data_IF_176027040843
#
_entry.id   IF_176027040843
#
_cell.length_a   1.000
_cell.length_b   1.000
_cell.length_c   1.000
_cell.angle_alpha   90.00
_cell.angle_beta   90.00
_cell.angle_gamma   90.00
#
_symmetry.space_group_name_H-M   'P 1'
#
loop_
_entity.id
_entity.type
_entity.pdbx_description
1 polymer ?
#
# COMPACT_ATOMS: atom_id res chain seq x y z
N UNK A 1 11.60 2.68 5.07
CA UNK A 1 11.84 1.73 3.98
C UNK A 1 10.57 0.66 4.89
N UNK A 2 9.73 0.20 4.11
CA UNK A 2 8.79 -0.68 5.02
C UNK A 2 8.94 -1.71 5.04
N UNK A 3 9.72 -2.69 4.41
CA UNK A 3 10.37 -4.00 4.66
C UNK A 3 11.73 -4.07 5.48
N UNK A 4 11.88 -3.03 5.58
CA UNK A 4 13.06 -3.33 7.09
C UNK A 4 12.19 -3.43 8.56
N UNK A 5 10.97 -2.24 8.55
CA UNK A 5 10.25 -2.11 9.70
C UNK A 5 9.65 -3.77 9.96
N UNK A 6 9.29 -4.34 8.87
CA UNK A 6 8.80 -5.44 8.68
C UNK A 6 9.66 -6.67 9.28
N UNK A 7 10.91 -6.24 8.83
CA UNK A 7 12.06 -7.37 9.17
C UNK A 7 12.60 -7.33 10.42
N UNK A 8 12.23 -6.44 11.07
CA UNK A 8 12.94 -5.94 12.45
C UNK A 8 11.45 -6.00 13.48
N UNK A 9 10.43 -5.91 13.06
CA UNK A 9 9.62 -5.76 14.46
C UNK A 9 8.22 -6.90 13.47
N UNK A 10 7.88 -6.80 12.20
CA UNK A 10 6.72 -7.49 11.99
C UNK A 10 6.06 -8.58 12.47
N UNK A 11 6.91 -9.34 13.53
CA UNK A 11 6.13 -10.05 14.45
C UNK A 11 6.01 -9.60 15.74
N UNK A 12 5.63 -8.89 16.03
CA UNK A 12 5.70 -7.75 17.55
C UNK A 12 4.39 -7.00 17.23
N UNK A 13 4.62 -5.90 15.69
CA UNK A 13 3.29 -5.25 16.06
C UNK A 13 2.96 -5.64 14.28
N UNK A 14 1.47 -5.36 14.65
CA UNK A 14 1.34 -4.66 12.68
C UNK A 14 1.57 -3.19 12.26
N UNK A 15 1.60 -3.38 11.28
CA UNK A 15 2.06 -2.27 10.37
C UNK A 15 1.16 -1.72 9.55
N UNK A 16 1.17 -0.63 9.44
CA UNK A 16 -0.39 0.19 8.40
C UNK A 16 0.52 1.29 8.00
N UNK A 17 0.23 1.48 6.13
CA UNK A 17 0.77 1.97 5.75
C UNK A 17 1.20 1.61 4.07
N UNK A 18 2.19 1.79 3.32
CA UNK A 18 2.73 3.19 2.87
C UNK A 18 2.34 3.91 1.23
N UNK A 19 1.61 3.70 1.26
CA UNK A 19 1.60 4.64 -0.31
C UNK A 19 1.17 5.87 -0.35
N UNK A 20 2.45 6.28 -1.04
CA UNK A 20 3.12 7.55 -0.84
C UNK A 20 1.73 8.67 -1.48
N UNK A 21 1.45 9.92 -0.78
CA UNK A 21 0.45 10.53 -1.16
C UNK A 21 0.91 11.95 -2.24
N UNK A 22 2.44 11.81 -2.01
CA UNK A 22 2.87 13.37 -2.77
C UNK A 22 2.86 12.94 -4.46
N UNK A 23 3.60 11.73 -4.51
CA UNK A 23 3.97 11.65 -6.13
C UNK A 23 2.96 10.32 -6.55
N UNK A 24 3.18 9.17 -5.88
CA UNK A 24 1.90 8.07 -6.42
C UNK A 24 0.40 8.51 -6.58
N UNK A 25 -0.19 9.00 -5.50
CA UNK A 25 -1.27 9.08 -5.78
C UNK A 25 -1.96 10.62 -6.32
N UNK A 26 -0.94 11.50 -6.35
CA UNK A 26 -0.69 12.67 -7.22
C UNK A 26 -0.57 12.85 -8.45
N UNK A 27 0.44 12.66 -8.89
CA UNK A 27 1.31 12.33 -10.15
C UNK A 27 1.33 11.33 -11.15
N UNK A 28 0.91 10.52 -11.14
CA UNK A 28 1.20 8.80 -11.25
C UNK A 28 -0.27 8.84 -11.96
N UNK A 29 -0.21 7.73 -13.66
CA UNK A 29 -1.20 7.15 -13.64
C UNK A 29 -1.79 6.25 -12.69
N UNK A 30 -2.98 5.83 -13.53
CA UNK A 30 -3.52 4.42 -12.43
C UNK A 30 -2.71 3.32 -12.93
N UNK A 31 -2.46 3.02 -13.75
CA UNK A 31 -1.32 1.82 -13.95
C UNK A 31 0.08 1.65 -13.01
N UNK A 32 0.35 2.97 -13.11
CA UNK A 32 1.68 3.17 -11.76
C UNK A 32 1.36 2.56 -10.84
N UNK A 33 -0.12 3.30 -10.19
CA UNK A 33 -0.28 3.06 -8.71
C UNK A 33 -0.81 1.71 -8.58
N UNK A 34 -1.45 1.17 -9.73
CA UNK A 34 -1.91 -0.34 -8.98
C UNK A 34 -0.34 -1.09 -9.14
N UNK A 35 0.75 -1.21 -9.59
CA UNK A 35 1.94 -1.53 -9.84
C UNK A 35 2.27 -1.58 -8.64
N UNK A 36 2.66 -0.06 -7.85
CA UNK A 36 3.04 0.28 -6.30
C UNK A 36 2.29 -0.78 -5.27
N UNK A 37 1.29 -0.45 -5.47
CA UNK A 37 -0.04 -1.33 -4.29
C UNK A 37 0.84 -2.47 -4.31
N UNK A 38 0.49 -3.18 -5.87
CA UNK A 38 0.84 -4.76 -5.63
C UNK A 38 2.03 -5.26 -4.95
N UNK A 39 3.07 -4.81 -5.28
CA UNK A 39 4.87 -4.68 -4.96
C UNK A 39 4.59 -4.53 -3.79
N UNK A 40 4.19 -3.17 -3.13
CA UNK A 40 3.38 -3.37 -1.52
C UNK A 40 3.40 -4.35 -0.76
N UNK A 41 1.92 -4.77 -1.59
CA UNK A 41 1.59 -6.12 -0.69
C UNK A 41 2.43 -7.39 -0.65
N UNK A 42 3.17 -7.76 -2.16
CA UNK A 42 3.99 -8.75 -2.24
C UNK A 42 5.04 -8.51 -1.42
N UNK A 43 5.60 -7.68 -0.76
CA UNK A 43 6.80 -7.75 0.09
C UNK A 43 6.41 -7.37 1.47
N UNK A 44 5.01 -7.11 1.77
CA UNK A 44 4.87 -6.94 3.07
C UNK A 44 3.87 -7.71 4.00
N UNK A 45 2.98 -8.03 2.82
CA UNK A 45 1.99 -8.90 3.22
C UNK A 45 2.30 -10.05 3.84
N UNK A 46 3.23 -10.82 3.41
CA UNK A 46 3.09 -12.03 3.68
C UNK A 46 3.54 -12.71 5.02
N UNK A 47 3.50 -13.32 5.75
CA UNK A 47 3.28 -14.04 7.20
C UNK A 47 2.24 -12.65 8.44
N UNK A 48 1.34 -12.05 7.27
CA UNK A 48 0.36 -11.16 8.08
C UNK A 48 0.84 -10.32 9.15
N UNK A 49 -0.04 -9.18 9.36
CA UNK A 49 0.29 -8.19 10.58
C UNK A 49 0.84 -6.63 9.41
N UNK A 50 0.13 -6.90 8.61
CA UNK A 50 0.25 -5.66 7.08
C UNK A 50 -1.08 -5.00 6.90
N UNK A 51 -1.42 -3.65 7.08
CA UNK A 51 -2.73 -3.22 6.50
C UNK A 51 -2.28 -2.25 5.66
N UNK A 52 -2.52 -2.06 4.59
CA UNK A 52 -2.13 -1.21 3.21
C UNK A 52 -2.86 -0.30 3.33
N UNK A 53 -2.35 1.13 3.53
CA UNK A 53 -3.33 2.56 3.80
C UNK A 53 -2.11 3.76 3.18
N UNK A 54 -2.40 5.09 2.99
CA UNK A 54 -1.65 5.77 2.24
C UNK A 54 -0.79 6.40 3.62
N UNK A 55 0.31 6.81 3.55
CA UNK A 55 2.18 7.61 4.22
C UNK A 55 1.15 8.41 4.96
N UNK A 56 0.03 8.69 4.61
CA UNK A 56 -0.23 10.10 5.44
C UNK A 56 -1.83 10.25 5.15
N UNK A 57 -2.43 11.70 5.41
CA UNK A 57 -3.84 11.70 4.92
C UNK A 57 -4.27 11.80 3.49
N UNK A 58 -5.02 11.96 2.72
CA UNK A 58 -5.38 11.70 1.37
C UNK A 58 -6.13 14.08 1.29
N UNK A 59 -5.20 14.36 0.70
CA UNK A 59 -5.23 15.94 0.88
C UNK A 59 -5.83 16.21 -0.91
N UNK A 60 -6.23 17.53 -0.62
CA UNK A 60 -6.39 17.94 -2.53
C UNK A 60 -5.88 17.97 -3.51
N UNK A 61 -4.80 17.19 -3.47
CA UNK A 61 -4.24 17.25 -4.79
C UNK A 61 -3.49 15.70 -4.57
N UNK A 62 -4.41 14.53 -3.99
CA UNK A 62 -4.54 13.39 -4.64
C UNK A 62 -5.30 13.35 -5.77
N UNK A 63 -5.34 12.39 -6.53
CA UNK A 63 -6.32 12.30 -7.46
C UNK A 63 -7.37 11.42 -7.33
N UNK A 64 -8.24 11.64 -7.35
CA UNK A 64 -9.81 10.63 -7.08
C UNK A 64 -9.50 9.36 -7.82
N UNK A 65 -8.97 8.98 -9.01
CA UNK A 65 -9.09 7.67 -9.47
C UNK A 65 -7.43 7.07 -9.56
N UNK A 66 -6.60 7.89 -9.14
CA UNK A 66 -5.33 7.01 -8.11
C UNK A 66 -5.57 6.36 -6.86
N UNK A 67 -6.67 7.55 -6.14
CA UNK A 67 -6.97 6.54 -4.91
C UNK A 67 -7.68 5.62 -5.15
N UNK A 68 -9.12 6.18 -6.30
CA UNK A 68 -10.07 4.47 -6.57
C UNK A 68 -9.10 3.56 -6.64
N UNK A 69 -7.83 3.78 -7.98
CA UNK A 69 -7.16 2.61 -8.38
C UNK A 69 -6.50 2.20 -7.01
N UNK A 70 -5.83 2.46 -5.61
CA UNK A 70 -4.93 2.12 -4.82
C UNK A 70 -6.35 1.71 -4.15
N UNK A 71 -7.45 1.33 -3.73
CA UNK A 71 -8.57 0.92 -2.97
C UNK A 71 -9.25 -0.65 -4.14
N UNK A 72 -9.07 -0.32 -4.98
CA UNK A 72 -9.57 -1.77 -6.22
C UNK A 72 -8.24 -2.61 -6.26
N UNK A 73 -6.76 -2.16 -6.44
CA UNK A 73 -5.54 -3.02 -6.00
C UNK A 73 -5.59 -3.42 -4.87
N UNK A 74 -5.88 -2.89 -4.13
CA UNK A 74 -5.98 -3.37 -2.47
C UNK A 74 -6.69 -4.79 -2.35
N UNK A 75 -7.69 -4.61 -2.71
CA UNK A 75 -9.31 -5.58 -2.82
C UNK A 75 -8.61 -6.19 -3.83
N UNK A 76 -7.73 -6.55 -4.63
CA UNK A 76 -7.33 -7.93 -6.16
C UNK A 76 -6.29 -7.96 -5.76
N UNK A 77 -5.29 -7.70 -4.79
CA UNK A 77 -4.41 -8.21 -4.10
C UNK A 77 -3.78 -8.21 -2.56
N UNK A 78 -4.88 -8.25 -1.94
CA UNK A 78 -5.00 -8.43 -0.72
C UNK A 78 -5.78 -9.23 -0.33
N UNK A 79 -6.70 -10.51 -1.21
CA UNK A 79 -6.79 -11.08 -0.85
C UNK A 79 -6.30 -12.30 -0.52
N UNK A 80 -6.16 -12.88 0.90
CA UNK A 80 -5.49 -13.74 1.52
C UNK A 80 -5.38 -15.34 1.29
N UNK A 81 -5.00 -15.34 -0.32
CA UNK A 81 -4.69 -16.40 -0.61
C UNK A 81 -3.03 -17.13 0.03
N UNK A 82 -2.92 -16.49 1.33
CA UNK A 82 -1.65 -17.28 2.18
C UNK A 82 -2.22 -17.69 4.15
N UNK A 83 -3.84 -18.05 3.90
CA UNK A 83 -4.24 -18.93 4.56
C UNK A 83 -3.68 -19.94 4.59
#
# INVERSE_FOLDING_TARGET
>A
DIKKVKDEYGKKICIIGNIDTGKVLSESDPETVEQVVKETIELVAPGGGYMIASANSIHSHVKPENYRTMLLAARKYGDYRFL
#
